data_IF_677785891547
#
_entry.id   IF_677785891547
#
_cell.length_a   1.000
_cell.length_b   1.000
_cell.length_c   1.000
_cell.angle_alpha   90.00
_cell.angle_beta   90.00
_cell.angle_gamma   90.00
#
_symmetry.space_group_name_H-M   'P 1'
#
loop_
_entity.id
_entity.type
_entity.pdbx_description
1 polymer ?
#
# COMPACT_ATOMS: atom_id res chain seq x y z
N UNK A 1 -12.59 -21.51 28.49
CA UNK A 1 -13.11 -21.10 27.82
C UNK A 1 -12.54 -20.33 26.82
N UNK A 2 -12.68 -20.85 25.19
CA UNK A 2 -11.64 -20.80 24.42
C UNK A 2 -11.04 -19.55 23.59
N UNK A 3 -10.04 -19.64 23.41
CA UNK A 3 -9.27 -18.61 22.88
C UNK A 3 -9.57 -18.67 21.12
N UNK A 4 -10.78 -17.71 20.82
CA UNK A 4 -10.72 -17.29 19.59
C UNK A 4 -9.96 -17.16 19.14
N UNK A 5 -9.18 -18.28 18.30
CA UNK A 5 -8.30 -18.02 16.72
C UNK A 5 -8.45 -16.58 15.64
N UNK A 6 -7.82 -15.53 16.61
CA UNK A 6 -7.92 -14.54 15.48
C UNK A 6 -7.28 -15.10 14.41
N UNK A 7 -7.94 -16.02 13.15
CA UNK A 7 -7.46 -15.97 12.06
C UNK A 7 -7.35 -14.36 11.20
N UNK A 8 -6.10 -14.12 11.52
CA UNK A 8 -5.56 -12.97 10.61
C UNK A 8 -6.22 -13.37 9.19
N UNK A 9 -7.24 -12.49 8.99
CA UNK A 9 -7.88 -12.44 7.56
C UNK A 9 -6.12 -12.27 6.42
N UNK A 10 -6.14 -12.74 5.51
CA UNK A 10 -4.93 -13.33 4.97
C UNK A 10 -4.84 -11.63 4.31
N UNK A 11 -4.03 -10.49 4.15
CA UNK A 11 -4.14 -9.38 3.22
C UNK A 11 -4.07 -9.86 1.99
N UNK A 12 -5.06 -9.68 1.27
CA UNK A 12 -5.14 -9.81 -0.38
C UNK A 12 -4.34 -8.52 -0.85
N UNK A 13 -3.46 -8.63 -1.64
CA UNK A 13 -2.46 -7.80 -2.11
C UNK A 13 -3.34 -6.83 -3.48
N UNK A 14 -2.87 -5.70 -3.58
CA UNK A 14 -3.49 -4.79 -4.81
C UNK A 14 -1.94 -4.86 -5.99
N UNK A 15 -2.87 -5.85 -6.75
CA UNK A 15 -2.45 -5.80 -8.18
C UNK A 15 -2.46 -4.70 -9.27
N UNK A 16 -1.67 -4.39 -10.30
CA UNK A 16 -1.17 -3.79 -11.19
C UNK A 16 -0.62 -4.47 -11.95
N UNK A 17 -0.83 -4.75 -13.44
CA UNK A 17 -0.39 -5.58 -14.73
C UNK A 17 -0.24 -4.77 -15.84
N UNK A 18 0.70 -4.16 -16.31
CA UNK A 18 1.27 -3.47 -17.34
C UNK A 18 1.63 -4.36 -18.48
N UNK A 19 1.35 -4.28 -19.63
CA UNK A 19 1.51 -4.92 -20.88
C UNK A 19 2.72 -3.46 -21.54
N UNK A 20 3.97 -3.92 -21.86
CA UNK A 20 4.80 -3.41 -22.66
C UNK A 20 6.14 -3.93 -23.58
N UNK A 21 6.75 -2.84 -24.34
CA UNK A 21 7.44 -3.93 -25.02
C UNK A 21 8.75 -3.54 -24.91
N UNK A 22 9.13 -2.99 -23.80
CA UNK A 22 10.15 -2.20 -23.46
C UNK A 22 10.28 -2.63 -22.17
N UNK A 23 12.10 -2.69 -21.20
CA UNK A 23 12.08 -2.57 -19.55
C UNK A 23 11.83 -1.50 -19.56
N UNK A 24 11.08 -1.03 -18.29
CA UNK A 24 11.06 0.71 -17.96
C UNK A 24 11.88 0.63 -16.44
N UNK A 25 12.00 1.86 -15.86
CA UNK A 25 13.14 2.05 -14.66
C UNK A 25 11.36 1.49 -13.69
N UNK A 26 12.10 0.89 -12.40
CA UNK A 26 11.06 0.56 -11.16
C UNK A 26 9.69 1.52 -10.66
N UNK A 27 10.56 2.97 -10.58
CA UNK A 27 9.87 3.96 -10.31
C UNK A 27 9.08 4.45 -11.40
N UNK A 28 9.19 4.62 -12.46
CA UNK A 28 8.02 4.32 -13.69
C UNK A 28 7.25 3.64 -13.71
N UNK A 29 7.42 2.44 -13.26
CA UNK A 29 6.33 1.28 -13.42
C UNK A 29 5.32 1.64 -11.97
N UNK A 30 5.98 1.57 -10.82
CA UNK A 30 5.36 2.36 -9.78
C UNK A 30 4.23 3.34 -9.76
N UNK A 31 4.87 4.96 -10.33
CA UNK A 31 4.22 5.59 -11.12
C UNK A 31 2.68 5.17 -11.76
N UNK A 32 3.32 4.48 -12.82
CA UNK A 32 2.10 4.17 -14.03
C UNK A 32 0.96 2.83 -13.07
N UNK A 33 1.23 2.24 -12.15
CA UNK A 33 0.38 1.26 -11.54
C UNK A 33 -0.54 2.28 -10.32
N UNK A 34 -0.09 2.99 -9.48
CA UNK A 34 -0.46 4.26 -8.63
C UNK A 34 -2.00 4.89 -9.23
N UNK A 35 -0.97 5.81 -10.71
CA UNK A 35 -2.19 6.21 -11.77
C UNK A 35 -3.38 5.62 -12.26
N UNK A 36 -2.76 4.16 -12.47
CA UNK A 36 -4.02 3.13 -12.54
C UNK A 36 -5.35 3.07 -11.78
N UNK A 37 -4.92 2.65 -10.62
CA UNK A 37 -5.41 2.46 -9.13
C UNK A 37 -6.68 4.27 -9.18
N UNK A 38 -5.55 5.21 -9.12
CA UNK A 38 -6.58 6.62 -8.97
C UNK A 38 -7.06 6.83 -9.88
N UNK A 39 -7.30 6.15 -11.02
CA UNK A 39 -8.10 6.51 -12.00
C UNK A 39 -9.67 5.74 -11.64
N UNK A 40 -9.77 4.54 -11.13
CA UNK A 40 -10.66 4.36 -10.30
C UNK A 40 -11.89 5.15 -9.42
N UNK A 41 -11.01 6.47 -9.13
CA UNK A 41 -12.14 7.23 -8.29
C UNK A 41 -13.19 8.09 -9.15
N UNK A 42 -14.26 7.63 -8.54
CA UNK A 42 -15.71 7.89 -8.92
C UNK A 42 -16.20 9.07 -8.14
N UNK A 43 -16.90 10.16 -8.52
CA UNK A 43 -17.66 10.71 -7.49
C UNK A 43 -18.49 10.43 -6.86
N UNK A 44 -18.21 10.18 -5.11
CA UNK A 44 -19.74 9.48 -4.30
C UNK A 44 -19.22 11.08 -3.16
N UNK A 45 -20.68 10.64 -2.40
CA UNK A 45 -21.25 11.19 -1.50
C UNK A 45 -20.49 10.56 -0.22
N UNK A 46 -20.86 9.05 -0.67
CA UNK A 46 -20.27 7.85 0.68
C UNK A 46 -19.10 8.23 0.47
N UNK A 47 -18.95 7.95 2.25
CA UNK A 47 -17.23 7.60 2.21
C UNK A 47 -17.19 5.56 2.97
N UNK A 48 -18.67 5.53 2.86
CA UNK A 48 -19.17 4.09 3.12
C UNK A 48 -18.47 3.08 2.17
N UNK A 49 -17.85 2.20 2.53
CA UNK A 49 -17.28 1.00 1.43
C UNK A 49 -18.46 -0.13 1.52
N UNK A 50 -18.87 0.11 -0.22
CA UNK A 50 -20.02 -0.87 -1.00
C UNK A 50 -19.53 -1.73 -1.42
N UNK A 51 -20.15 -2.82 -2.02
CA UNK A 51 -20.24 -4.05 -2.70
C UNK A 51 -19.98 -4.10 -4.40
N UNK A 52 -20.71 -2.68 -4.20
CA UNK A 52 -20.37 -2.78 -5.41
C UNK A 52 -18.93 -1.54 -5.91
N UNK A 53 -18.37 -1.12 -4.70
CA UNK A 53 -17.17 -0.51 -5.00
C UNK A 53 -16.28 -1.50 -4.45
N UNK A 54 -16.00 -2.81 -4.26
CA UNK A 54 -15.46 -4.04 -3.98
C UNK A 54 -15.24 -4.41 -5.37
N UNK A 55 -15.76 -4.43 -6.68
CA UNK A 55 -15.89 -4.28 -7.80
C UNK A 55 -15.59 -3.58 -8.74
N UNK A 56 -15.17 -2.50 -8.54
CA UNK A 56 -15.11 -1.37 -9.57
C UNK A 56 -13.84 0.28 -8.94
N UNK A 57 -13.58 -0.43 -7.45
CA UNK A 57 -12.45 0.86 -6.98
C UNK A 57 -12.16 0.38 -6.14
N UNK A 58 -11.86 -1.03 -5.90
CA UNK A 58 -11.06 -1.20 -4.47
C UNK A 58 -9.52 -1.38 -4.75
N UNK A 59 -9.10 -0.85 -5.60
CA UNK A 59 -7.29 -0.51 -5.78
C UNK A 59 -7.60 0.98 -5.22
N UNK A 60 -8.29 1.98 -5.42
CA UNK A 60 -8.58 3.05 -4.99
C UNK A 60 -8.73 3.34 -3.69
N UNK A 61 -10.05 2.45 -2.98
CA UNK A 61 -10.08 2.40 -1.79
C UNK A 61 -9.22 2.67 -0.98
N UNK A 62 -8.23 1.12 -1.48
CA UNK A 62 -7.31 0.60 -0.56
C UNK A 62 -6.49 1.85 -0.43
N UNK A 63 -6.13 2.89 -1.27
CA UNK A 63 -5.14 3.11 -1.33
C UNK A 63 -5.03 4.67 -0.69
N UNK A 64 -6.87 5.29 -0.15
CA UNK A 64 -7.17 6.23 0.53
C UNK A 64 -7.94 5.54 1.88
N UNK A 65 -7.80 4.46 2.55
CA UNK A 65 -8.34 3.78 3.43
C UNK A 65 -7.18 4.35 4.39
N UNK A 66 -8.13 5.60 5.44
CA UNK A 66 -7.54 6.06 6.41
C UNK A 66 -7.33 5.32 7.47
N UNK A 67 -7.69 4.38 7.69
CA UNK A 67 -7.09 2.83 8.57
C UNK A 67 -5.82 2.78 7.90
N UNK A 68 -5.24 2.71 7.14
CA UNK A 68 -3.94 2.05 6.02
C UNK A 68 -2.53 2.85 6.19
N UNK A 69 -1.96 2.57 7.41
CA UNK A 69 -0.81 3.62 7.97
C UNK A 69 0.53 3.05 7.23
N UNK A 70 1.05 2.04 6.47
CA UNK A 70 1.76 1.85 6.13
C UNK A 70 1.46 0.63 4.98
N UNK A 71 2.43 0.66 3.85
CA UNK A 71 2.78 0.50 2.12
C UNK A 71 3.70 0.17 2.31
N UNK A 72 3.73 -1.48 1.36
CA UNK A 72 5.32 -2.51 0.93
C UNK A 72 4.61 -2.63 -0.17
N UNK A 73 5.36 -2.35 -1.31
CA UNK A 73 5.52 -2.77 -2.32
C UNK A 73 6.57 -3.80 -3.54
N UNK A 74 5.82 -4.77 -4.33
CA UNK A 74 7.22 -5.05 -4.97
C UNK A 74 6.73 -5.01 -6.35
N UNK A 75 8.04 -4.88 -7.39
CA UNK A 75 7.59 -5.05 -8.84
C UNK A 75 8.44 -6.43 -9.15
N UNK A 76 7.44 -6.91 -10.43
CA UNK A 76 8.34 -8.33 -11.17
C UNK A 76 8.00 -7.44 -12.54
N UNK A 77 9.28 -7.40 -12.84
CA UNK A 77 9.65 -6.92 -14.56
C UNK A 77 9.47 -8.26 -15.51
N UNK A 78 8.94 -7.65 -16.80
CA UNK A 78 9.45 -8.36 -17.84
C UNK A 78 8.93 -10.02 -17.74
N UNK A 79 7.92 -10.37 -16.91
CA UNK A 79 7.09 -11.29 -16.75
C UNK A 79 6.44 -11.99 -18.39
N UNK A 80 6.95 -13.10 -18.69
CA UNK A 80 6.87 -14.00 -19.95
C UNK A 80 5.75 -14.72 -19.85
N UNK A 81 5.30 -15.30 -18.55
CA UNK A 81 4.78 -16.50 -18.23
C UNK A 81 2.93 -16.30 -18.70
N UNK A 82 2.49 -15.18 -19.52
CA UNK A 82 1.33 -15.34 -19.76
C UNK A 82 1.69 -15.79 -21.61
N UNK A 83 1.04 -17.04 -21.56
CA UNK A 83 1.56 -17.98 -22.96
C UNK A 83 1.01 -17.12 -23.86
N UNK A 84 0.00 -16.59 -24.31
CA UNK A 84 -0.95 -15.41 -25.02
C UNK A 84 0.06 -14.29 -25.35
N UNK A 85 1.45 -14.07 -24.59
CA UNK A 85 2.16 -12.94 -24.84
C UNK A 85 3.43 -13.12 -25.24
N UNK A 86 3.93 -12.91 -27.18
CA UNK A 86 4.79 -13.32 -26.85
C UNK A 86 6.24 -12.00 -27.46
N UNK A 87 7.02 -12.47 -27.53
CA UNK A 87 8.16 -11.47 -28.07
C UNK A 87 7.64 -10.26 -28.70
N UNK A 88 7.74 -9.13 -29.01
CA UNK A 88 8.69 -8.23 -27.90
C UNK A 88 7.72 -8.20 -26.48
N UNK A 89 6.24 -8.09 -26.32
CA UNK A 89 5.55 -8.18 -25.22
C UNK A 89 6.14 -8.74 -23.81
N UNK A 90 6.02 -7.66 -22.95
CA UNK A 90 6.42 -8.19 -21.55
C UNK A 90 5.11 -7.66 -20.63
N UNK A 91 4.66 -8.53 -19.36
CA UNK A 91 3.92 -7.95 -18.18
C UNK A 91 4.93 -7.77 -16.88
N UNK A 92 4.38 -6.29 -16.91
CA UNK A 92 5.42 -6.08 -15.13
C UNK A 92 4.07 -5.85 -14.19
N UNK A 93 4.02 -6.73 -13.01
CA UNK A 93 3.06 -7.00 -11.61
C UNK A 93 4.33 -6.10 -10.93
N UNK A 94 3.25 -4.94 -10.56
CA UNK A 94 3.83 -4.14 -9.09
C UNK A 94 2.40 -5.17 -7.99
N UNK A 95 3.00 -5.24 -6.90
CA UNK A 95 1.83 -6.19 -5.82
C UNK A 95 2.17 -5.09 -4.61
N UNK A 96 1.41 -4.44 -4.04
CA UNK A 96 1.23 -3.34 -2.75
C UNK A 96 0.83 -4.61 -1.79
N UNK A 97 1.12 -4.35 -0.75
CA UNK A 97 0.32 -5.10 0.66
C UNK A 97 0.48 -3.56 1.58
N UNK A 98 -1.08 -3.38 1.91
CA UNK A 98 -1.24 -2.34 3.68
C UNK A 98 -1.52 -3.04 4.68
N UNK A 99 -0.73 -2.48 5.21
CA UNK A 99 -0.83 -2.55 6.89
C UNK A 99 -2.05 -2.02 7.16
N UNK A 100 -3.04 -2.95 8.37
CA UNK A 100 -4.20 -2.96 8.78
C UNK A 100 -4.80 -3.07 7.03
N UNK A 101 -5.84 -4.19 6.85
CA UNK A 101 -6.49 -4.34 5.54
C UNK A 101 -7.67 -3.01 5.59
N UNK A 102 -7.91 -2.71 4.46
CA UNK A 102 -8.86 -2.00 3.86
C UNK A 102 -10.35 -3.07 3.19
N UNK A 103 -10.94 -1.98 2.66
CA UNK A 103 -11.96 -2.44 1.88
C UNK A 103 -13.01 -3.15 2.59
N UNK A 104 -13.08 -3.26 4.04
CA UNK A 104 -14.16 -3.82 4.81
C UNK A 104 -15.89 -3.10 4.71
N UNK A 105 -16.67 -4.00 4.17
CA UNK A 105 -17.87 -3.82 3.31
C UNK A 105 -18.74 -2.99 4.96
N UNK A 106 -18.95 -1.98 4.96
CA UNK A 106 -19.61 -1.21 5.62
C UNK A 106 -19.10 -0.30 6.92
N UNK A 107 -17.88 -0.44 6.53
CA UNK A 107 -16.57 0.17 7.05
C UNK A 107 -16.56 1.74 5.92
N UNK A 108 -15.74 2.66 6.93
CA UNK A 108 -15.89 4.31 6.33
C UNK A 108 -14.47 4.13 5.72
N UNK A 109 -14.47 3.93 4.61
CA UNK A 109 -12.99 4.31 3.91
C UNK A 109 -11.48 5.48 4.02
N UNK A 110 -13.04 6.40 4.91
CA UNK A 110 -12.15 7.87 5.47
C UNK A 110 -13.12 8.61 6.40
N UNK A 111 -12.47 8.77 7.58
CA UNK A 111 -13.36 9.72 8.44
C UNK A 111 -13.66 10.72 7.93
N UNK A 112 -15.29 11.76 7.92
CA UNK A 112 -15.64 12.43 7.54
C UNK A 112 -15.49 13.69 8.67
N UNK A 113 -14.61 14.82 8.42
CA UNK A 113 -14.77 16.28 9.33
C UNK A 113 -14.18 17.39 8.36
N UNK A 114 -14.65 18.41 9.00
CA UNK A 114 -14.07 19.59 8.66
C UNK A 114 -12.38 19.69 8.48
N UNK A 115 -11.83 18.89 9.11
CA UNK A 115 -10.25 18.76 8.90
C UNK A 115 -9.58 19.01 10.51
N UNK A 116 -8.20 18.96 10.90
CA UNK A 116 -7.69 19.52 11.89
C UNK A 116 -7.27 20.92 11.96
N UNK A 117 -7.48 22.24 12.85
CA UNK A 117 -7.23 23.30 13.21
C UNK A 117 -5.65 22.88 14.09
N UNK A 118 -5.36 21.75 14.66
CA UNK A 118 -4.53 21.84 15.69
C UNK A 118 -4.26 20.37 15.74
N UNK A 119 -2.95 19.89 16.68
CA UNK A 119 -2.32 18.44 16.80
C UNK A 119 -3.57 17.53 17.97
N UNK A 120 -4.18 18.07 18.61
CA UNK A 120 -5.34 17.62 19.19
C UNK A 120 -6.38 17.30 18.39
N UNK A 121 -6.71 17.99 17.07
CA UNK A 121 -7.58 17.42 16.32
C UNK A 121 -7.36 16.07 16.22
N UNK A 122 -5.98 15.56 15.73
CA UNK A 122 -5.53 14.64 15.34
C UNK A 122 -5.67 13.11 16.12
N UNK A 123 -7.03 12.75 16.71
CA UNK A 123 -6.75 11.80 18.18
C UNK A 123 -7.05 10.38 16.99
N UNK A 124 -7.07 9.91 16.02
CA UNK A 124 -7.22 8.54 15.25
C UNK A 124 -6.12 7.48 15.26
N UNK A 125 -4.94 8.24 15.45
CA UNK A 125 -3.20 7.65 16.07
C UNK A 125 -3.00 8.47 17.04
N UNK A 126 -2.19 7.81 17.82
CA UNK A 126 -1.28 8.92 18.62
C UNK A 126 0.17 9.33 18.37
N UNK A 127 0.25 10.49 18.51
CA UNK A 127 1.22 10.98 17.69
C UNK A 127 1.05 11.51 16.67
N UNK A 128 -0.28 11.57 16.34
CA UNK A 128 -0.33 12.70 15.22
C UNK A 128 -0.37 14.05 15.19
N UNK A 129 -0.18 14.37 14.10
CA UNK A 129 0.36 16.20 14.17
C UNK A 129 -1.18 16.59 12.92
N UNK A 130 -1.45 17.35 13.03
CA UNK A 130 -2.19 18.53 12.00
C UNK A 130 -1.46 19.48 11.06
N UNK A 131 -1.33 18.82 9.67
CA UNK A 131 -0.59 19.51 8.83
C UNK A 131 -1.80 21.00 8.25
N UNK A 132 -2.03 21.86 8.69
CA UNK A 132 -2.28 23.05 8.60
C UNK A 132 -2.66 23.43 7.24
N UNK A 133 -1.86 23.37 6.60
CA UNK A 133 -1.61 23.82 5.15
C UNK A 133 -2.62 22.40 3.97
N UNK A 134 -3.17 21.11 4.85
CA UNK A 134 -4.26 20.55 3.87
C UNK A 134 -5.42 20.20 5.40
N UNK A 135 -5.35 20.79 5.92
CA UNK A 135 -6.24 20.15 7.19
C UNK A 135 -6.24 18.99 7.64
N UNK A 136 -5.39 18.18 7.27
CA UNK A 136 -5.16 16.71 7.21
C UNK A 136 -4.11 16.03 8.67
N UNK A 137 -4.23 14.97 9.00
CA UNK A 137 -3.86 14.56 10.07
C UNK A 137 -2.67 13.49 9.73
N UNK A 138 -1.35 13.99 9.93
CA UNK A 138 0.04 12.95 9.50
C UNK A 138 0.25 12.27 11.08
N UNK A 139 0.48 10.95 10.45
CA UNK A 139 1.02 10.00 11.70
C UNK A 139 2.48 10.73 11.72
N UNK A 140 2.61 11.22 12.90
CA UNK A 140 3.56 11.82 13.65
C UNK A 140 5.55 11.24 13.50
N UNK A 141 5.04 9.31 13.34
CA UNK A 141 6.13 8.46 13.20
C UNK A 141 6.35 9.13 10.91
N UNK A 142 7.51 9.82 11.28
CA UNK A 142 8.10 10.08 9.46
C UNK A 142 7.48 9.95 8.72
N UNK A 143 5.98 10.44 7.83
CA UNK A 143 5.39 10.25 6.83
C UNK A 143 6.81 9.82 5.75
N UNK A 144 6.73 9.04 4.77
CA UNK A 144 7.78 9.09 4.13
C UNK A 144 8.79 8.77 4.26
N UNK A 145 8.75 8.10 5.63
CA UNK A 145 10.39 7.62 6.13
C UNK A 145 10.45 6.10 5.91
N UNK A 146 11.43 5.63 4.68
CA UNK A 146 11.50 3.87 4.34
C UNK A 146 11.74 3.03 6.07
N UNK A 147 10.76 2.41 6.08
CA UNK A 147 10.66 1.45 7.33
C UNK A 147 11.01 0.13 6.62
N UNK A 148 11.48 -0.32 5.11
CA UNK A 148 12.05 -1.06 4.43
C UNK A 148 12.77 -0.74 3.65
N UNK A 149 14.05 -1.46 3.57
CA UNK A 149 14.91 -1.46 2.32
C UNK A 149 14.56 -2.10 1.00
N UNK A 150 14.62 -0.74 -0.33
CA UNK A 150 14.54 -1.01 -1.24
C UNK A 150 15.52 -2.19 -2.03
N UNK A 151 14.85 -3.84 -2.29
CA UNK A 151 15.73 -4.61 -2.69
C UNK A 151 15.07 -5.75 -3.52
N UNK A 152 15.57 -6.80 -3.61
CA UNK A 152 15.15 -7.74 -4.04
C UNK A 152 15.01 -9.15 -3.07
N UNK A 153 14.62 -8.97 -1.99
CA UNK A 153 14.69 -9.30 -0.17
C UNK A 153 15.67 -10.00 -0.03
N UNK A 154 15.36 -9.97 0.90
CA UNK A 154 17.16 -10.35 1.71
C UNK A 154 16.57 -12.01 2.44
N UNK A 155 18.31 -12.66 2.45
CA UNK A 155 18.23 -14.01 2.59
C UNK A 155 19.53 -14.04 4.20
N UNK A 156 19.58 -12.47 4.23
CA UNK A 156 20.30 -12.50 5.46
C UNK A 156 20.70 -11.53 5.81
N UNK A 157 20.96 -10.90 7.01
CA UNK A 157 21.25 -9.37 8.02
C UNK A 157 22.18 -9.01 7.16
N UNK A 158 23.34 -9.76 6.58
CA UNK A 158 24.51 -9.38 5.91
C UNK A 158 23.55 -8.40 4.47
N UNK A 159 22.57 -8.70 3.92
CA UNK A 159 21.86 -8.13 2.63
C UNK A 159 21.38 -6.59 3.10
N UNK A 160 21.44 -6.64 4.68
CA UNK A 160 20.38 -5.04 4.79
C UNK A 160 21.36 -4.28 4.97
N UNK A 161 21.44 -3.60 4.05
CA UNK A 161 22.68 -2.32 4.18
C UNK A 161 22.21 -0.88 3.83
N UNK A 162 20.81 -0.31 3.70
CA UNK A 162 20.47 0.71 3.28
C UNK A 162 19.69 1.76 4.35
N UNK A 163 19.39 0.40 5.37
CA UNK A 163 18.42 0.75 6.85
C UNK A 163 20.06 0.77 7.93
N UNK A 164 20.32 1.32 8.56
CA UNK A 164 21.04 1.72 9.67
C UNK A 164 20.79 0.00 10.60
N UNK A 165 21.75 -0.44 11.41
CA UNK A 165 21.02 -1.87 12.60
C UNK A 165 19.29 -2.35 11.84
N UNK A 166 19.40 -2.82 10.62
CA UNK A 166 17.78 -3.41 9.99
C UNK A 166 18.69 -4.73 9.75
N UNK A 167 17.60 -5.62 10.18
CA UNK A 167 17.62 -7.02 10.24
C UNK A 167 17.16 -8.12 9.00
N UNK A 168 17.02 -8.82 8.48
CA UNK A 168 16.65 -9.70 7.80
C UNK A 168 15.42 -10.39 8.33
N UNK A 169 14.04 -9.93 7.82
CA UNK A 169 12.90 -10.88 8.41
C UNK A 169 13.27 -11.98 7.11
N UNK A 170 13.53 -13.26 7.28
CA UNK A 170 13.73 -14.51 6.53
C UNK A 170 12.29 -15.28 5.94
N UNK A 171 11.26 -15.03 6.44
CA UNK A 171 9.91 -15.39 6.38
C UNK A 171 9.45 -14.54 5.53
N UNK A 172 9.56 -12.75 5.61
CA UNK A 172 9.13 -12.33 4.46
C UNK A 172 10.10 -11.62 3.24
N UNK A 173 11.18 -12.15 3.89
CA UNK A 173 12.45 -11.87 3.04
C UNK A 173 12.52 -10.31 2.44
N UNK A 174 12.39 -9.63 3.84
CA UNK A 174 12.70 -8.09 3.76
C UNK A 174 13.66 -8.08 5.41
N UNK A 175 14.03 -6.79 4.98
CA UNK A 175 15.16 -5.62 5.90
C UNK A 175 14.68 -5.24 6.67
N UNK A 176 14.03 -5.30 7.85
CA UNK A 176 13.40 -4.14 8.66
C UNK A 176 14.36 -3.65 9.95
N UNK A 177 13.86 -2.39 10.09
CA UNK A 177 14.83 -1.97 10.97
C UNK A 177 14.33 -1.89 12.14
N UNK A 178 15.43 -2.01 13.43
CA UNK A 178 15.21 -2.06 14.43
C UNK A 178 14.57 -1.45 15.56
#
# INVERSE_FOLDING_TARGET
MGKQSQTTAAVKPKVARRYQTSGKEPAIIMKEATALWWAEATPSKSNIFSVADKATKSNFTQMIWGKSTKVGCSIKQTCNEDNRLHSPFYVDYVVCLFKESGNKVGEPIYDIGNGCNSDNDCTAFSNSRCDRSTSLCELGNKIGEDVYETGLGCSSDSECTQIPNSKCNTDRKLCVAA
#
